data_IF_743383621101
#
_entry.id   IF_743383621101
#
_cell.length_a   1.000
_cell.length_b   1.000
_cell.length_c   1.000
_cell.angle_alpha   90.00
_cell.angle_beta   90.00
_cell.angle_gamma   90.00
#
_symmetry.space_group_name_H-M   'P 1'
#
loop_
_entity.id
_entity.type
_entity.pdbx_description
1 polymer ?
#
# COMPACT_ATOMS: atom_id res chain seq x y z
N UNK A 1 -9.26 -2.56 14.35
CA UNK A 1 -8.23 -1.59 13.57
C UNK A 1 -8.65 -0.92 13.37
N UNK A 2 -8.69 0.53 12.20
CA UNK A 2 -9.46 1.58 12.51
C UNK A 2 -10.28 1.18 10.74
N UNK A 3 -11.37 1.80 11.02
CA UNK A 3 -12.54 1.66 9.48
C UNK A 3 -11.53 2.06 8.57
N UNK A 4 -10.81 3.18 8.25
CA UNK A 4 -10.26 4.05 7.69
C UNK A 4 -8.71 2.97 7.27
N UNK A 5 -8.36 1.91 8.43
CA UNK A 5 -7.09 1.57 7.87
C UNK A 5 -7.91 0.24 6.65
N UNK A 6 -8.85 -0.80 7.42
CA UNK A 6 -9.50 -1.63 6.84
C UNK A 6 -10.49 -1.64 5.09
N UNK A 7 -10.74 -0.01 4.84
CA UNK A 7 -10.76 0.06 3.33
C UNK A 7 -9.50 0.49 2.98
N UNK A 8 -8.14 0.74 3.16
CA UNK A 8 -7.01 0.98 2.36
C UNK A 8 -6.57 -0.41 2.35
N UNK A 9 -6.96 -1.44 3.18
CA UNK A 9 -6.07 -2.84 2.97
C UNK A 9 -7.04 -3.79 1.96
N UNK A 10 -8.69 -3.39 1.69
CA UNK A 10 -9.58 -3.96 1.15
C UNK A 10 -9.03 -3.46 -0.35
N UNK A 11 -9.11 -2.20 -0.49
CA UNK A 11 -8.83 -1.32 -1.91
C UNK A 11 -7.18 -1.84 -2.59
N UNK A 12 -6.12 -1.99 -1.49
CA UNK A 12 -5.15 -2.57 -1.85
C UNK A 12 -4.81 -4.13 -2.55
N UNK A 13 -5.81 -4.92 -1.22
CA UNK A 13 -6.09 -6.55 -1.76
C UNK A 13 -6.81 -6.76 -2.98
N UNK A 14 -7.47 -6.16 -3.32
CA UNK A 14 -8.27 -6.32 -4.97
C UNK A 14 -7.17 -5.99 -6.11
N UNK A 15 -7.37 -6.96 -7.23
CA UNK A 15 -6.75 -6.86 -8.42
C UNK A 15 -6.71 -5.50 -8.58
N UNK A 16 -5.23 -4.54 -9.65
CA UNK A 16 -4.74 -3.71 -9.88
C UNK A 16 -5.97 -2.91 -10.61
N UNK A 17 -6.30 -3.95 -11.66
CA UNK A 17 -7.71 -3.76 -12.70
C UNK A 17 -8.96 -3.34 -12.30
N UNK A 18 -9.27 -4.12 -11.12
CA UNK A 18 -10.56 -3.61 -10.37
C UNK A 18 -10.16 -2.85 -9.14
N UNK A 19 -9.36 -1.23 -9.51
CA UNK A 19 -9.14 -0.54 -8.37
C UNK A 19 -10.04 0.49 -9.17
N UNK A 20 -10.95 1.12 -8.77
CA UNK A 20 -11.43 2.66 -9.42
C UNK A 20 -10.81 3.78 -8.85
N UNK A 21 -11.19 5.06 -9.76
CA UNK A 21 -10.46 6.29 -9.37
C UNK A 21 -10.56 6.60 -8.08
N UNK A 22 -11.72 6.39 -7.74
CA UNK A 22 -13.08 6.72 -6.65
C UNK A 22 -12.62 6.24 -5.16
N UNK A 23 -11.98 4.85 -5.57
CA UNK A 23 -11.59 4.34 -4.38
C UNK A 23 -9.88 4.42 -4.16
N UNK A 24 -9.01 4.96 -5.04
CA UNK A 24 -8.26 4.76 -4.89
C UNK A 24 -7.62 6.05 -4.30
N UNK A 25 -8.38 7.47 -4.52
CA UNK A 25 -8.17 8.89 -4.55
C UNK A 25 -8.95 8.71 -2.64
N UNK A 26 -9.97 7.80 -2.40
CA UNK A 26 -10.17 7.38 -1.15
C UNK A 26 -9.37 7.24 -0.09
N UNK A 27 -8.48 6.47 -0.12
CA UNK A 27 -7.46 5.73 0.43
C UNK A 27 -6.00 7.01 0.85
N UNK A 28 -6.09 7.75 0.07
CA UNK A 28 -5.14 9.00 -0.05
C UNK A 28 -4.98 9.98 1.68
N UNK A 29 -6.09 10.30 2.00
CA UNK A 29 -5.81 10.89 3.61
C UNK A 29 -5.18 10.03 4.15
N UNK A 30 -5.68 9.01 4.48
CA UNK A 30 -4.80 8.01 5.91
C UNK A 30 -3.34 7.56 5.22
N UNK A 31 -3.35 7.52 3.60
CA UNK A 31 -1.72 7.24 3.41
C UNK A 31 -1.01 8.56 4.09
N UNK A 32 -1.45 9.65 3.54
CA UNK A 32 -0.57 10.84 3.51
C UNK A 32 -0.45 11.41 5.24
N UNK A 33 -1.24 10.82 5.63
CA UNK A 33 -1.13 10.93 7.53
C UNK A 33 -0.47 9.97 8.19
N UNK A 34 0.23 8.60 7.54
CA UNK A 34 0.76 7.63 8.02
C UNK A 34 2.20 7.38 8.35
N UNK A 35 2.60 8.50 7.11
CA UNK A 35 4.21 8.19 7.01
C UNK A 35 4.47 9.56 6.48
N UNK A 36 5.77 10.37 6.48
CA UNK A 36 6.26 11.48 5.79
C UNK A 36 6.82 11.17 4.87
N UNK A 37 6.82 9.93 4.81
CA UNK A 37 7.32 9.62 3.18
C UNK A 37 6.03 9.68 2.18
N UNK A 38 4.95 9.70 2.70
CA UNK A 38 3.89 9.52 1.54
C UNK A 38 3.18 10.76 1.71
N UNK A 39 3.68 11.76 2.87
CA UNK A 39 3.37 13.55 2.71
C UNK A 39 4.30 14.33 1.71
N UNK A 40 4.87 13.49 1.41
CA UNK A 40 6.29 14.76 0.78
C UNK A 40 5.85 14.30 -0.79
N UNK A 41 5.28 12.84 -1.26
CA UNK A 41 4.82 12.56 -2.41
C UNK A 41 3.86 13.42 -2.89
N UNK A 42 4.34 13.54 -4.30
CA UNK A 42 3.09 14.18 -4.96
C UNK A 42 1.70 13.36 -5.41
N UNK A 43 0.53 13.64 -5.55
CA UNK A 43 -0.67 13.30 -5.28
C UNK A 43 -0.74 11.87 -6.54
N UNK A 44 -0.11 12.32 -7.85
CA UNK A 44 -0.08 11.65 -8.73
C UNK A 44 0.62 10.18 -8.78
N UNK A 45 2.17 10.33 -8.07
CA UNK A 45 2.90 9.37 -7.45
C UNK A 45 1.91 8.25 -6.42
N UNK A 46 1.58 8.84 -5.48
CA UNK A 46 0.67 8.22 -4.70
C UNK A 46 -0.41 7.57 -5.50
N UNK A 47 -1.20 7.69 -6.12
CA UNK A 47 -2.26 7.11 -6.99
C UNK A 47 -1.28 6.05 -7.19
N UNK A 48 -0.15 5.99 -8.17
CA UNK A 48 0.19 5.41 -8.71
C UNK A 48 0.53 4.12 -7.59
N UNK A 49 1.24 4.53 -6.84
CA UNK A 49 1.81 3.26 -5.99
C UNK A 49 0.82 2.30 -5.07
N UNK A 50 -0.64 3.21 -4.76
CA UNK A 50 -1.68 2.74 -4.41
C UNK A 50 -2.70 2.10 -5.61
N UNK A 51 -2.23 1.80 -6.88
CA UNK A 51 -2.80 1.30 -8.27
C UNK A 51 -1.92 0.25 -8.29
N UNK A 52 -0.63 -0.05 -7.56
CA UNK A 52 0.52 -1.04 -7.96
C UNK A 52 1.06 -1.60 -6.45
N UNK A 53 0.56 -1.71 -5.40
CA UNK A 53 1.03 -2.06 -4.33
C UNK A 53 -0.13 -3.39 -3.81
N UNK A 54 0.28 -3.84 -2.69
CA UNK A 54 -0.78 -4.80 -2.17
C UNK A 54 -0.56 -5.00 -1.32
N UNK A 55 -1.48 -5.61 -0.17
CA UNK A 55 -1.19 -5.68 1.50
C UNK A 55 -0.69 -7.03 1.75
N UNK A 56 0.54 -7.66 2.62
CA UNK A 56 0.68 -8.59 2.88
C UNK A 56 0.53 -8.51 4.74
N UNK A 57 0.52 -10.06 5.41
CA UNK A 57 0.37 -9.69 6.89
C UNK A 57 1.99 -10.88 6.75
N UNK A 58 2.24 -10.85 7.90
CA UNK A 58 3.26 -11.91 8.41
C UNK A 58 3.61 -12.12 9.66
N UNK A 59 3.51 -13.64 10.10
CA UNK A 59 3.62 -13.82 11.70
C UNK A 59 5.10 -13.34 12.04
N UNK A 60 5.33 -13.17 13.66
CA UNK A 60 6.67 -13.45 14.19
C UNK A 60 7.03 -14.18 13.93
N UNK A 61 8.52 -13.97 13.41
CA UNK A 61 9.69 -14.39 13.11
C UNK A 61 9.90 -15.21 11.72
N UNK A 62 9.13 -14.31 10.59
CA UNK A 62 8.23 -14.80 9.35
C UNK A 62 9.89 -14.29 8.83
N UNK A 63 10.58 -14.42 7.91
CA UNK A 63 11.98 -14.04 7.24
C UNK A 63 11.19 -13.30 6.47
N UNK A 64 10.90 -12.11 5.88
CA UNK A 64 10.79 -11.47 4.52
C UNK A 64 12.00 -11.61 3.17
N UNK A 65 13.08 -11.68 3.76
CA UNK A 65 13.97 -11.58 2.57
C UNK A 65 15.27 -12.21 3.06
N UNK A 66 15.92 -13.09 2.36
CA UNK A 66 17.04 -13.31 2.69
C UNK A 66 18.55 -12.91 2.37
N UNK A 67 19.54 -12.78 3.11
CA UNK A 67 20.69 -12.10 2.43
C UNK A 67 21.06 -13.09 1.23
N UNK A 68 21.42 -12.27 0.01
CA UNK A 68 21.89 -13.19 -1.61
C UNK A 68 20.54 -13.62 -1.83
N UNK A 69 19.12 -13.49 -1.38
CA UNK A 69 17.92 -13.05 -3.13
C UNK A 69 18.19 -11.87 -3.83
N UNK A 70 17.50 -12.43 -4.89
CA UNK A 70 17.23 -11.08 -5.58
C UNK A 70 16.07 -10.46 -5.15
N UNK A 71 15.66 -9.34 -4.52
CA UNK A 71 14.89 -8.68 -4.17
C UNK A 71 14.01 -8.59 -5.43
N UNK A 72 12.41 -8.89 -5.34
CA UNK A 72 11.58 -8.93 -6.35
C UNK A 72 10.55 -8.43 -5.97
N UNK A 73 10.80 -7.18 -4.63
CA UNK A 73 9.76 -6.19 -4.50
C UNK A 73 10.41 -5.18 -3.29
N UNK A 74 9.68 -4.10 -3.62
CA UNK A 74 9.98 -2.89 -2.54
C UNK A 74 9.23 -3.02 -1.48
N UNK A 75 10.09 -3.04 0.45
CA UNK A 75 9.49 -2.90 1.02
C UNK A 75 9.23 -1.50 1.42
#
# INVERSE_FOLDING_TARGET
MTQALEHVIDVISRQTSARSEADVSGTLPWLRRRTELMAQLNKGTVVQLVRNCGYQSAERDDVIIQQGEVGERYG
#
